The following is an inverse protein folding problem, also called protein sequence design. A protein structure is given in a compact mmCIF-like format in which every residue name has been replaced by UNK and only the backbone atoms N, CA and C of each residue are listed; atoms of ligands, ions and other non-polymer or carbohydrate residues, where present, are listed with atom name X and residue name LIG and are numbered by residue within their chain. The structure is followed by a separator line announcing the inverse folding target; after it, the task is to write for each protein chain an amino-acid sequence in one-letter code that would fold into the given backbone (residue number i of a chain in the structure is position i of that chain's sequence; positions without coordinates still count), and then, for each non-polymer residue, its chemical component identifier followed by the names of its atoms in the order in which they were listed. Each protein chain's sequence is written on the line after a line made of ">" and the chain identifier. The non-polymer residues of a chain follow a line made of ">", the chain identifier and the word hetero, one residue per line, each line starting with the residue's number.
data_IF_905656438163
#
_entry.id   IF_905656438163
#
_cell.length_a   1.000
_cell.length_b   1.000
_cell.length_c   1.000
_cell.angle_alpha   90.00
_cell.angle_beta   90.00
_cell.angle_gamma   90.00
#
_symmetry.space_group_name_H-M   'P 1'
#
loop_
_entity.id
_entity.type
_entity.pdbx_description
1 polymer ?
#
# COMPACT_ATOMS: atom_id res chain seq x y z
N UNK A 1 4.59 -33.10 6.45
CA UNK A 1 3.54 -32.75 6.22
C UNK A 1 4.22 -31.20 5.46
N UNK A 2 4.62 -30.59 6.17
CA UNK A 2 5.08 -28.78 5.80
C UNK A 2 6.22 -28.91 5.01
N UNK A 3 6.90 -29.37 5.00
CA UNK A 3 8.24 -29.44 3.65
C UNK A 3 7.37 -29.71 2.38
N UNK A 4 6.59 -30.30 1.81
CA UNK A 4 6.16 -30.28 0.70
C UNK A 4 4.94 -29.18 0.40
N UNK A 5 4.23 -28.32 1.72
CA UNK A 5 3.76 -27.31 0.94
C UNK A 5 5.08 -26.03 0.89
N UNK A 6 5.58 -25.94 1.29
CA UNK A 6 6.77 -25.21 1.46
C UNK A 6 7.67 -25.55 0.04
N UNK A 7 7.73 -26.62 -0.46
CA UNK A 7 8.18 -26.88 -1.77
C UNK A 7 7.65 -26.35 -3.29
N UNK A 8 6.24 -26.97 -3.19
CA UNK A 8 5.03 -25.87 -3.29
C UNK A 8 5.05 -24.24 -3.76
N UNK A 9 5.12 -24.02 -2.47
CA UNK A 9 5.09 -22.36 -2.70
C UNK A 9 6.39 -21.80 -2.55
N UNK A 10 7.71 -22.41 -2.97
CA UNK A 10 8.91 -22.07 -3.37
C UNK A 10 8.91 -22.25 -4.87
N UNK A 11 8.05 -23.30 -5.30
CA UNK A 11 7.81 -23.34 -7.09
C UNK A 11 6.65 -21.76 -7.63
N UNK A 12 5.35 -21.60 -6.32
CA UNK A 12 5.04 -20.68 -7.02
C UNK A 12 5.78 -19.42 -7.17
N UNK A 13 6.53 -18.89 -5.97
CA UNK A 13 6.54 -17.92 -5.46
C UNK A 13 8.18 -17.58 -6.49
N UNK A 14 8.97 -18.88 -7.44
CA UNK A 14 9.46 -18.36 -8.28
C UNK A 14 9.31 -18.25 -9.45
N UNK A 15 8.10 -19.03 -9.59
CA UNK A 15 7.34 -18.85 -11.07
C UNK A 15 5.83 -17.57 -10.79
N UNK A 16 5.80 -17.26 -9.74
CA UNK A 16 5.26 -16.29 -10.10
C UNK A 16 5.50 -14.75 -11.09
N UNK A 17 4.51 -14.38 -11.53
CA UNK A 17 4.55 -12.74 -12.16
C UNK A 17 2.91 -12.47 -12.06
N UNK A 18 3.40 -11.33 -11.74
CA UNK A 18 1.72 -10.50 -11.04
C UNK A 18 1.56 -9.45 -11.80
N UNK A 19 0.80 -8.97 -12.33
CA UNK A 19 0.35 -7.45 -13.57
C UNK A 19 -0.67 -6.64 -12.38
N UNK A 20 -1.48 -7.83 -11.77
CA UNK A 20 -2.70 -7.26 -11.01
C UNK A 20 -2.54 -7.02 -9.51
N UNK A 21 -2.34 -6.19 -8.41
CA UNK A 21 -1.94 -5.80 -7.23
C UNK A 21 -2.84 -6.31 -6.20
N UNK A 22 -4.58 -6.55 -6.36
CA UNK A 22 -5.15 -7.35 -5.47
C UNK A 22 -4.97 -9.18 -6.10
N UNK A 23 -4.54 -9.14 -6.79
CA UNK A 23 -4.04 -11.05 -7.21
C UNK A 23 -3.07 -11.27 -6.25
N UNK A 24 -1.85 -9.98 -6.25
CA UNK A 24 -0.57 -10.20 -5.85
C UNK A 24 -0.92 -10.22 -4.15
N UNK A 25 -2.03 -9.32 -3.86
CA UNK A 25 -2.70 -9.18 -2.50
C UNK A 25 -2.76 -10.67 -1.86
N UNK A 26 -3.75 -11.16 -2.74
CA UNK A 26 -4.50 -12.74 -2.28
C UNK A 26 -3.57 -13.89 -2.22
N UNK A 27 -2.56 -13.61 -3.09
CA UNK A 27 -1.43 -14.84 -2.93
C UNK A 27 -0.75 -14.55 -2.33
N UNK A 28 -0.04 -13.08 -1.93
CA UNK A 28 0.24 -13.51 -0.48
C UNK A 28 0.13 -13.15 0.50
N UNK A 29 -1.09 -13.41 0.89
CA UNK A 29 -2.01 -13.79 1.59
C UNK A 29 -2.24 -15.29 2.37
N UNK A 30 -2.10 -15.99 0.93
CA UNK A 30 -1.83 -17.55 1.04
C UNK A 30 -0.50 -17.96 1.40
N UNK A 31 0.54 -17.17 0.83
CA UNK A 31 1.77 -17.52 1.00
C UNK A 31 2.31 -17.66 2.69
N UNK A 32 1.71 -16.28 3.33
CA UNK A 32 1.70 -16.43 4.63
C UNK A 32 1.00 -17.05 5.60
N UNK A 33 -0.23 -16.95 5.05
CA UNK A 33 -1.28 -18.54 6.20
C UNK A 33 -0.23 -19.47 6.35
N UNK A 34 0.32 -20.05 5.06
CA UNK A 34 1.33 -21.19 5.45
C UNK A 34 2.59 -20.95 6.02
N UNK A 35 3.05 -19.68 6.23
CA UNK A 35 4.34 -19.54 6.88
C UNK A 35 3.59 -19.17 8.38
N UNK A 36 2.94 -18.48 8.74
CA UNK A 36 2.55 -18.31 10.09
C UNK A 36 2.20 -19.82 10.52
N UNK A 37 1.95 -20.82 9.99
CA UNK A 37 2.11 -22.41 10.50
C UNK A 37 3.23 -23.02 11.01
N UNK A 38 4.58 -22.46 10.74
CA UNK A 38 5.85 -22.21 11.08
C UNK A 38 6.45 -22.13 12.28
N UNK A 39 7.07 -23.19 13.02
CA UNK A 39 7.41 -23.04 14.64
C UNK A 39 8.50 -22.33 14.33
N UNK A 40 9.64 -21.58 13.19
CA UNK A 40 10.72 -20.99 13.12
C UNK A 40 10.79 -20.55 11.76
N UNK A 41 10.20 -19.51 11.35
CA UNK A 41 10.30 -19.25 9.60
C UNK A 41 11.80 -19.28 9.34
N UNK A 42 12.73 -18.62 9.73
CA UNK A 42 14.12 -18.30 9.37
C UNK A 42 14.80 -20.05 9.51
N UNK A 43 14.75 -20.72 10.31
CA UNK A 43 15.03 -22.42 10.39
C UNK A 43 14.92 -22.54 9.41
N UNK A 44 13.17 -22.75 9.46
CA UNK A 44 12.42 -23.89 8.77
C UNK A 44 12.94 -23.38 7.02
N UNK A 45 12.66 -22.22 6.69
CA UNK A 45 13.21 -21.90 4.94
C UNK A 45 14.79 -21.98 4.71
N UNK A 46 15.41 -22.00 5.61
CA UNK A 46 17.02 -21.95 5.46
C UNK A 46 17.19 -23.84 5.48
N UNK A 47 16.32 -24.54 5.61
CA UNK A 47 16.54 -26.46 5.80
C UNK A 47 15.58 -26.42 4.02
N UNK A 48 15.17 -25.39 3.75
CA UNK A 48 14.71 -25.96 2.26
C UNK A 48 15.64 -26.52 1.31
N UNK A 49 15.48 -27.36 1.11
CA UNK A 49 16.69 -28.01 -0.42
C UNK A 49 16.51 -27.07 -1.52
N UNK A 50 17.85 -26.54 -1.99
CA UNK A 50 17.74 -26.02 -3.00
C UNK A 50 17.77 -24.34 -2.75
N UNK A 51 17.41 -23.91 -1.56
CA UNK A 51 17.37 -22.65 -1.43
C UNK A 51 15.82 -21.96 -1.65
N UNK A 52 15.70 -21.18 -0.16
CA UNK A 52 13.67 -20.60 -0.61
C UNK A 52 14.26 -18.98 -1.00
N UNK A 53 13.50 -18.56 -1.96
CA UNK A 53 13.58 -17.48 -2.52
C UNK A 53 12.92 -16.26 -1.83
N UNK A 54 14.00 -16.44 -0.65
CA UNK A 54 13.40 -15.54 0.18
C UNK A 54 13.50 -13.66 -0.58
N UNK A 55 14.63 -13.59 -1.01
CA UNK A 55 14.56 -12.18 -1.73
C UNK A 55 13.59 -11.84 -2.58
N UNK A 56 12.84 -12.89 -2.97
CA UNK A 56 11.51 -12.17 -4.28
C UNK A 56 10.25 -12.76 -3.05
N UNK A 57 10.61 -13.20 -2.30
CA UNK A 57 9.15 -12.95 -0.94
C UNK A 57 9.26 -11.85 -0.49
N UNK A 58 10.31 -11.20 0.22
CA UNK A 58 10.59 -9.93 0.97
C UNK A 58 10.20 -8.70 -0.23
N UNK A 59 10.23 -9.04 -1.29
CA UNK A 59 9.69 -7.84 -2.39
C UNK A 59 8.38 -7.81 -2.15
N UNK A 60 7.59 -9.13 -2.98
CA UNK A 60 6.17 -9.41 -2.58
C UNK A 60 5.66 -8.75 -1.39
N UNK A 61 6.61 -8.81 -0.20
CA UNK A 61 5.54 -8.77 1.42
C UNK A 61 6.09 -6.83 1.31
N UNK A 62 7.12 -6.28 0.42
CA UNK A 62 7.54 -4.92 0.33
C UNK A 62 6.39 -4.18 -0.10
N UNK A 63 6.20 -4.59 -1.72
CA UNK A 63 5.46 -4.49 -2.48
C UNK A 63 3.73 -4.73 -1.90
N UNK A 64 2.88 -5.62 -1.41
CA UNK A 64 1.92 -5.66 -0.88
C UNK A 64 1.42 -4.63 0.37
N UNK A 65 2.53 -4.62 0.96
CA UNK A 65 2.78 -3.61 2.23
C UNK A 65 2.47 -2.06 2.26
N UNK A 66 2.91 -2.12 0.85
CA UNK A 66 3.17 -0.39 0.49
C UNK A 66 1.50 -0.31 -0.61
N UNK A 67 1.36 -1.42 -1.22
CA UNK A 67 -0.10 -0.76 -1.75
C UNK A 67 -1.67 -0.95 -1.06
N UNK A 68 -1.16 -1.93 -0.03
CA UNK A 68 -2.03 -1.68 1.00
C UNK A 68 -2.34 -0.32 2.09
N UNK A 69 -1.11 0.25 1.94
CA UNK A 69 -1.04 1.25 2.72
C UNK A 69 -1.10 2.35 1.91
N UNK A 70 -1.06 2.24 0.87
CA UNK A 70 -1.84 3.29 -0.27
C UNK A 70 -3.48 3.37 -0.35
N UNK A 71 -4.07 2.23 -0.76
CA UNK A 71 -4.95 2.07 -0.39
C UNK A 71 -5.84 2.31 0.57
N UNK A 72 -5.13 2.29 1.98
CA UNK A 72 -5.84 3.07 3.44
C UNK A 72 -6.00 3.97 3.13
N UNK A 73 -5.13 4.83 2.97
CA UNK A 73 -5.24 6.44 2.47
C UNK A 73 -6.45 6.82 1.75
N UNK A 74 -6.16 6.17 0.56
CA UNK A 74 -7.67 6.37 -0.46
C UNK A 74 -8.67 6.00 0.41
N UNK A 75 -9.04 4.81 1.40
CA UNK A 75 -9.96 4.78 2.06
C UNK A 75 -10.28 6.00 2.84
N UNK A 76 -9.51 6.59 3.92
CA UNK A 76 -9.76 7.77 4.99
C UNK A 76 -9.91 9.16 3.85
N UNK A 77 -9.52 8.88 3.13
CA UNK A 77 -9.72 10.40 1.93
C UNK A 77 -10.99 10.30 1.43
N UNK A 78 -11.42 8.62 0.69
CA UNK A 78 -12.86 9.12 0.43
C UNK A 78 -13.83 9.16 1.52
N UNK A 79 -13.43 8.41 2.68
CA UNK A 79 -14.61 8.41 4.01
C UNK A 79 -14.21 9.97 5.15
N UNK A 80 -13.98 10.93 3.89
CA UNK A 80 -13.96 12.14 4.82
C UNK A 80 -14.84 12.61 5.19
N UNK A 81 -15.17 13.28 6.42
CA UNK A 81 -16.73 13.62 6.19
C UNK A 81 -16.33 15.57 6.66
N UNK A 82 -16.84 16.34 5.31
CA UNK A 82 -16.58 17.46 5.44
C UNK A 82 -17.78 17.79 6.43
N UNK A 83 -17.47 18.67 7.72
CA UNK A 83 -18.74 19.15 8.54
C UNK A 83 -18.06 20.57 9.31
N UNK A 84 -19.53 20.57 9.41
CA UNK A 84 -19.32 22.41 10.25
C UNK A 84 -18.91 21.71 11.81
N UNK A 85 -17.88 22.71 12.20
CA UNK A 85 -17.13 24.15 12.15
C UNK A 85 -16.10 24.01 10.99
N UNK A 86 -16.02 24.66 9.84
CA UNK A 86 -15.11 24.63 9.57
C UNK A 86 -13.60 24.84 9.58
N UNK A 87 -13.48 25.33 10.67
CA UNK A 87 -12.43 25.61 11.39
C UNK A 87 -11.88 24.59 12.20
N UNK A 88 -12.68 23.74 12.82
CA UNK A 88 -12.12 22.17 13.64
C UNK A 88 -11.49 21.55 11.72
N UNK A 89 -12.21 20.97 10.56
CA UNK A 89 -12.02 20.12 9.73
C UNK A 89 -10.91 21.10 8.71
N UNK A 90 -10.61 22.39 9.31
CA UNK A 90 -9.23 22.86 7.96
C UNK A 90 -7.82 22.50 9.13
N UNK A 91 -7.52 22.69 10.62
CA UNK A 91 -6.71 22.01 11.42
C UNK A 91 -6.78 20.63 11.43
N UNK A 92 -7.45 19.89 11.12
CA UNK A 92 -6.99 18.19 11.17
C UNK A 92 -7.04 17.92 9.29
N UNK A 93 -7.43 18.70 8.14
CA UNK A 93 -7.39 18.90 6.90
C UNK A 93 -6.11 18.51 7.10
N UNK A 94 -5.12 19.79 7.47
CA UNK A 94 -4.14 20.11 6.92
C UNK A 94 -3.02 19.39 7.76
N UNK A 95 -3.22 19.14 8.84
CA UNK A 95 -2.22 18.10 9.42
C UNK A 95 -2.54 16.74 8.93
N UNK A 96 -3.26 16.31 8.87
CA UNK A 96 -3.12 15.01 7.49
C UNK A 96 -2.65 14.92 6.40
N UNK A 97 -2.73 15.95 5.52
CA UNK A 97 -2.35 16.39 4.11
C UNK A 97 -0.68 16.80 4.39
N UNK A 98 -0.52 17.11 5.45
CA UNK A 98 0.84 17.19 5.73
C UNK A 98 1.72 15.77 5.75
N UNK A 99 0.98 15.25 6.86
CA UNK A 99 1.39 13.88 6.76
C UNK A 99 1.61 12.93 5.24
N UNK A 100 0.17 12.59 4.73
CA UNK A 100 0.26 12.19 3.49
C UNK A 100 1.05 12.57 2.32
N UNK A 101 1.35 14.26 1.93
CA UNK A 101 2.24 14.98 1.32
C UNK A 101 3.18 14.66 1.47
N UNK A 102 4.03 14.09 2.56
CA UNK A 102 5.24 13.75 3.22
C UNK A 102 5.71 12.63 2.64
N UNK A 103 4.64 11.59 2.93
CA UNK A 103 4.93 9.99 2.49
C UNK A 103 4.80 9.97 0.70
N UNK A 104 3.92 10.69 0.06
CA UNK A 104 3.59 10.61 -1.10
C UNK A 104 4.20 11.29 -2.01
N UNK A 105 5.26 12.37 -1.13
CA UNK A 105 6.65 13.07 -1.83
C UNK A 105 7.89 11.91 -1.74
N UNK A 106 7.89 11.27 -0.82
CA UNK A 106 9.18 10.40 -0.45
C UNK A 106 8.81 9.08 -1.46
N UNK A 107 7.82 8.88 -2.08
CA UNK A 107 7.28 7.68 -2.46
C UNK A 107 7.40 8.16 -4.31
N UNK A 108 7.14 9.14 -4.76
CA UNK A 108 7.52 10.08 -5.74
C UNK A 108 9.12 9.75 -6.39
N UNK A 109 9.94 10.25 -5.04
CA UNK A 109 11.21 10.11 -5.33
C UNK A 109 11.84 9.13 -6.02
N UNK A 110 11.18 7.72 -5.35
CA UNK A 110 11.76 6.45 -5.34
C UNK A 110 10.88 5.49 -6.04
N UNK A 111 9.97 6.34 -6.75
CA UNK A 111 9.22 5.32 -7.39
C UNK A 111 10.10 5.00 -9.07
N UNK A 112 10.77 5.61 -9.23
CA UNK A 112 11.44 4.97 -10.56
C UNK A 112 12.15 3.62 -10.15
N UNK A 113 13.18 4.05 -9.04
CA UNK A 113 14.00 3.08 -8.59
C UNK A 113 13.10 1.95 -7.63
N UNK A 114 12.35 1.74 -7.55
CA UNK A 114 11.31 0.88 -6.75
C UNK A 114 10.91 0.04 -8.07
N UNK A 115 10.30 0.72 -8.85
CA UNK A 115 9.46 0.13 -10.28
C UNK A 115 10.16 -0.79 -10.98
N UNK A 116 11.76 -0.32 -10.75
CA UNK A 116 12.74 -1.04 -11.34
C UNK A 116 13.23 -2.52 -10.80
N UNK A 117 13.10 -2.70 -9.69
CA UNK A 117 13.44 -3.37 -8.34
C UNK A 117 11.92 -3.94 -8.51
N UNK A 118 10.75 -3.91 -8.70
CA UNK A 118 9.61 -4.68 -8.97
C UNK A 118 9.56 -5.29 -10.48
N UNK A 119 9.83 -4.55 -10.88
CA UNK A 119 9.78 -4.84 -12.73
C UNK A 119 11.15 -6.18 -12.54
N UNK A 120 11.73 -6.10 -12.18
CA UNK A 120 13.35 -7.26 -12.26
C UNK A 120 12.71 -8.91 -11.43
N UNK A 121 11.77 -8.65 -10.53
CA UNK A 121 11.07 -9.44 -9.93
C UNK A 121 10.00 -9.84 -10.68
N UNK A 122 9.79 -9.48 -11.85
CA UNK A 122 8.59 -9.59 -12.48
C UNK A 122 6.76 -9.21 -11.96
N UNK A 123 7.21 -8.25 -10.90
CA UNK A 123 5.83 -7.78 -10.16
C UNK A 123 5.38 -6.00 -11.14
N UNK A 124 4.19 -5.73 -11.93
CA UNK A 124 4.46 -4.67 -11.66
C UNK A 124 3.12 -3.91 -10.09
N UNK A 125 4.11 -2.65 -10.08
CA UNK A 125 2.96 -1.92 -9.55
C UNK A 125 2.39 -0.96 -9.85
N UNK A 126 1.08 -0.28 -9.99
CA UNK A 126 0.21 0.50 -10.01
C UNK A 126 0.46 1.49 -9.39
N UNK A 127 1.66 2.48 -9.76
CA UNK A 127 1.84 4.01 -9.22
C UNK A 127 0.62 5.15 -9.59
N UNK A 128 -0.52 4.67 -10.37
CA UNK A 128 -1.86 5.63 -10.39
C UNK A 128 -2.29 6.07 -8.80
N UNK A 129 -2.01 4.96 -8.08
CA UNK A 129 -2.83 4.99 -7.26
C UNK A 129 -2.13 6.67 -6.15
N UNK A 130 -1.05 7.00 -6.19
CA UNK A 130 -0.46 8.46 -5.64
C UNK A 130 -0.95 9.09 -6.59
N UNK A 131 -1.09 9.36 -7.90
CA UNK A 131 -2.47 10.47 -8.81
C UNK A 131 -3.36 10.23 -8.11
N UNK A 132 -4.16 9.60 -7.76
CA UNK A 132 -5.60 9.11 -7.20
C UNK A 132 -5.72 9.76 -5.77
N UNK A 133 -4.68 9.57 -4.82
CA UNK A 133 -4.49 10.19 -3.52
C UNK A 133 -4.24 11.62 -3.59
N UNK A 134 -3.60 12.10 -4.33
CA UNK A 134 -3.75 13.92 -4.83
C UNK A 134 -4.48 14.36 -5.02
N UNK A 135 -5.47 13.56 -6.31
CA UNK A 135 -6.89 14.18 -6.52
C UNK A 135 -7.96 13.98 -5.32
N UNK A 136 -7.79 13.35 -4.92
CA UNK A 136 -8.80 13.50 -3.43
C UNK A 136 -8.70 14.22 -2.42
N UNK A 137 -6.86 14.39 -2.11
CA UNK A 137 -6.59 15.80 -1.46
C UNK A 137 -7.26 17.39 -2.39
N UNK A 138 -7.19 17.37 -3.18
CA UNK A 138 -7.19 18.22 -4.20
C UNK A 138 -8.96 18.67 -3.59
N UNK A 139 -9.82 17.57 -4.16
CA UNK A 139 -11.13 17.37 -3.76
C UNK A 139 -11.60 17.71 -2.60
N UNK A 140 -10.55 17.21 -1.70
CA UNK A 140 -11.18 17.42 -0.39
C UNK A 140 -10.95 18.87 0.21
N UNK A 141 -9.70 19.43 -0.48
CA UNK A 141 -9.29 20.83 0.28
C UNK A 141 -10.47 21.86 -0.47
N UNK A 142 -10.85 21.63 -1.81
CA UNK A 142 -11.94 22.18 -2.61
C UNK A 142 -13.25 22.45 -1.79
N UNK A 143 -13.65 21.20 -0.89
CA UNK A 143 -14.96 20.97 -0.58
C UNK A 143 -14.78 21.87 1.02
N UNK A 144 -13.65 22.11 1.34
CA UNK A 144 -13.22 22.43 3.01
C UNK A 144 -13.67 24.27 2.88
N UNK A 145 -12.93 24.62 1.50
CA UNK A 145 -12.79 25.85 1.46
C UNK A 145 -14.24 26.52 1.20
N UNK A 146 -15.58 25.34 0.24
CA UNK A 146 -16.57 25.67 -0.21
C UNK A 146 -17.77 26.04 1.30
N UNK A 147 -17.20 24.99 1.92
CA UNK A 147 -17.96 25.15 3.58
C UNK A 147 -17.42 26.36 4.00
N UNK A 148 -16.61 26.65 4.34
CA UNK A 148 -16.01 27.79 5.30
C UNK A 148 -16.59 29.19 4.23
N UNK A 149 -16.63 29.33 3.05
CA UNK A 149 -16.89 30.03 2.56
C UNK A 149 -18.41 30.38 2.52
N UNK A 150 -18.99 29.33 2.61
CA UNK A 150 -20.77 29.33 2.98
C UNK A 150 -20.84 30.14 4.67
N UNK A 151 -20.29 29.19 5.67
CA UNK A 151 -20.31 29.63 7.04
C UNK A 151 -19.90 31.40 7.29
N UNK A 152 -19.28 32.01 6.21
CA UNK A 152 -18.50 33.14 6.50
C UNK A 152 -19.95 33.92 5.89
N UNK A 153 -20.61 33.08 4.94
CA UNK A 153 -21.95 33.98 4.23
C UNK A 153 -23.03 33.99 5.18
N UNK A 154 -22.92 33.34 5.76
CA UNK A 154 -24.23 33.35 6.88
C UNK A 154 -23.87 33.57 8.36
N UNK A 155 -22.94 33.90 8.68
CA UNK A 155 -22.48 34.76 9.61
C UNK A 155 -22.37 36.15 9.33
N UNK A 156 -22.68 37.06 8.61
CA UNK A 156 -22.85 38.06 8.01
C UNK A 156 -24.11 38.58 7.58
#
# INVERSE_FOLDING_TARGET
>A
MYMKAITELKTEIIKSQSKDMAELQRYHGHVESVLENLTDETLVLARCEGGFPQKKLEVIRMTVALYTKLQGMIHELKNWKIQSPANNLLDKTERFFAKITKEIETLDQIKVEEEKKFKKDNIHFDFKLLIQIKELMVDISSACMELALKEKREAN
#
